data_IF_496889043099
#
_entry.id   IF_496889043099
#
_cell.length_a   1.000
_cell.length_b   1.000
_cell.length_c   1.000
_cell.angle_alpha   90.00
_cell.angle_beta   90.00
_cell.angle_gamma   90.00
#
_symmetry.space_group_name_H-M   'P 1'
#
loop_
_entity.id
_entity.type
_entity.pdbx_description
1 polymer ?
#
# COMPACT_ATOMS: atom_id res chain seq x y z
N UNK A 1 -5.17 -16.51 -26.21
CA UNK A 1 -5.30 -16.99 -25.51
C UNK A 1 -4.21 -17.01 -24.69
N UNK A 2 -4.30 -16.63 -23.18
CA UNK A 2 -3.65 -16.44 -22.55
C UNK A 2 -5.19 -15.57 -21.34
N UNK A 3 -5.29 -16.19 -20.17
CA UNK A 3 -6.05 -15.14 -18.99
C UNK A 3 -5.03 -15.22 -17.87
N UNK A 4 -4.98 -14.26 -17.40
CA UNK A 4 -3.66 -14.17 -15.92
C UNK A 4 -3.97 -12.24 -15.56
N UNK A 5 -3.96 -11.90 -14.96
CA UNK A 5 -4.18 -11.93 -12.80
C UNK A 5 -2.97 -11.48 -12.08
N UNK A 6 -3.26 -10.74 -10.92
CA UNK A 6 -4.56 -9.96 -10.98
C UNK A 6 -4.15 -7.94 -10.26
N UNK A 7 -5.17 -7.93 -9.33
CA UNK A 7 -4.92 -6.32 -9.15
C UNK A 7 -3.93 -5.84 -7.97
N UNK A 8 -3.28 -4.59 -8.88
CA UNK A 8 -2.65 -3.48 -7.74
C UNK A 8 -3.40 -2.90 -7.63
N UNK A 9 -3.15 -2.65 -6.02
CA UNK A 9 -3.28 -1.23 -5.78
C UNK A 9 -2.25 -0.61 -4.77
N UNK A 10 -1.52 0.49 -5.13
CA UNK A 10 -0.88 1.34 -4.37
C UNK A 10 -1.61 2.44 -3.94
N UNK A 11 -1.21 2.79 -2.56
CA UNK A 11 -1.67 4.17 -1.80
C UNK A 11 -0.35 5.07 -1.75
N UNK A 12 -0.58 5.67 -2.87
CA UNK A 12 0.75 6.57 -2.51
C UNK A 12 0.02 8.08 -1.89
N UNK A 13 1.09 8.30 -0.76
CA UNK A 13 0.71 9.64 -0.20
C UNK A 13 1.78 10.58 -0.10
N UNK A 14 1.38 11.60 -1.29
CA UNK A 14 1.75 12.70 -1.70
C UNK A 14 2.11 13.90 -0.65
N UNK A 15 3.44 14.29 -0.60
CA UNK A 15 3.52 15.69 0.35
C UNK A 15 4.18 17.00 -0.54
N UNK A 16 3.47 17.98 0.01
CA UNK A 16 3.82 18.99 -0.62
C UNK A 16 4.08 19.94 -0.04
N UNK A 17 4.76 20.85 0.75
CA UNK A 17 5.20 21.87 1.82
C UNK A 17 6.89 21.57 2.38
N UNK A 18 7.57 22.47 2.72
CA UNK A 18 9.10 22.66 2.41
C UNK A 18 9.61 22.44 4.36
N UNK A 19 10.34 21.97 4.29
CA UNK A 19 11.46 22.26 5.29
C UNK A 19 10.63 21.70 7.04
N UNK A 20 10.99 20.15 6.93
CA UNK A 20 10.74 19.23 8.11
C UNK A 20 11.58 18.40 8.07
N UNK A 21 12.20 17.87 9.35
CA UNK A 21 13.27 17.27 9.98
C UNK A 21 12.75 15.64 9.40
N UNK A 22 14.04 14.80 8.75
CA UNK A 22 13.83 13.43 8.43
C UNK A 22 12.76 12.58 8.59
N UNK A 23 11.28 12.59 7.79
CA UNK A 23 10.44 12.13 8.10
C UNK A 23 10.86 10.37 8.98
N UNK A 24 10.42 10.59 9.84
CA UNK A 24 10.56 9.28 10.33
C UNK A 24 9.82 7.70 9.45
N UNK A 25 10.10 7.27 9.34
CA UNK A 25 9.93 5.96 8.76
C UNK A 25 8.66 5.70 9.07
N UNK A 26 7.37 5.41 7.90
CA UNK A 26 6.49 4.96 8.75
C UNK A 26 5.57 3.42 9.05
N UNK A 27 5.27 2.72 9.82
CA UNK A 27 5.14 1.80 9.83
C UNK A 27 3.47 1.51 9.52
N UNK A 28 2.96 0.15 9.61
CA UNK A 28 1.23 0.21 9.46
C UNK A 28 0.90 -0.31 10.69
N UNK A 29 1.44 0.12 11.73
CA UNK A 29 0.92 0.12 12.69
C UNK A 29 -0.12 1.42 13.66
N UNK A 30 -1.07 1.13 13.80
CA UNK A 30 -1.97 2.46 14.37
C UNK A 30 -2.75 1.97 16.25
N UNK A 31 -2.92 2.70 16.97
CA UNK A 31 -3.94 2.46 17.95
C UNK A 31 -5.57 3.17 17.74
N UNK A 32 -5.91 2.04 17.24
CA UNK A 32 -7.38 2.53 16.64
C UNK A 32 -7.90 3.63 17.73
N UNK A 33 -8.14 3.34 18.82
CA UNK A 33 -8.69 3.83 20.12
C UNK A 33 -8.50 5.85 20.42
N UNK A 34 -7.16 5.96 20.13
CA UNK A 34 -6.69 7.18 19.68
C UNK A 34 -7.27 8.12 18.43
N UNK A 35 -7.93 7.41 17.40
CA UNK A 35 -8.03 8.20 16.65
C UNK A 35 -9.62 9.12 15.92
N UNK A 36 -9.67 10.38 16.59
CA UNK A 36 -10.95 10.34 16.31
C UNK A 36 -11.26 11.03 15.05
N UNK A 37 -12.47 11.46 14.78
CA UNK A 37 -13.16 11.71 13.66
C UNK A 37 -12.75 11.34 12.18
N UNK A 38 -11.80 10.63 11.64
CA UNK A 38 -12.02 9.75 11.05
C UNK A 38 -12.72 8.97 10.27
N UNK A 39 -13.67 8.50 11.23
CA UNK A 39 -15.02 7.20 10.55
C UNK A 39 -15.25 7.71 9.26
N UNK A 40 -16.29 8.27 8.83
CA UNK A 40 -15.96 9.09 7.68
C UNK A 40 -15.27 8.47 6.62
N UNK A 41 -14.19 9.21 6.45
CA UNK A 41 -13.17 8.71 5.69
C UNK A 41 -12.56 7.37 5.78
N UNK A 42 -12.30 7.03 6.50
CA UNK A 42 -12.40 5.33 6.90
C UNK A 42 -13.22 4.72 5.96
N UNK A 43 -14.79 4.83 6.31
CA UNK A 43 -15.96 4.37 5.63
C UNK A 43 -15.83 4.57 4.01
N UNK A 44 -15.69 5.59 3.39
CA UNK A 44 -15.52 6.04 2.67
C UNK A 44 -14.02 5.23 1.56
N UNK A 45 -12.68 4.93 1.61
CA UNK A 45 -12.01 4.61 1.62
C UNK A 45 -12.16 2.75 1.41
N UNK A 46 -12.41 2.23 2.55
CA UNK A 46 -12.77 0.77 2.57
C UNK A 46 -13.89 0.73 1.87
N UNK A 47 -14.81 1.39 1.63
CA UNK A 47 -16.28 1.20 0.46
C UNK A 47 -15.66 1.40 -1.17
N UNK A 48 -14.24 2.10 -1.47
CA UNK A 48 -13.55 1.86 -2.27
C UNK A 48 -12.95 0.80 -2.94
N UNK A 49 -12.35 0.60 -1.39
CA UNK A 49 -11.94 -0.56 -1.40
C UNK A 49 -12.09 -2.26 -1.68
N UNK A 50 -13.08 -2.11 -1.22
CA UNK A 50 -13.84 -3.43 -1.54
C UNK A 50 -14.67 -3.56 -3.00
N UNK A 51 -14.20 -2.24 -3.98
CA UNK A 51 -15.24 -2.18 -6.00
C UNK A 51 -14.19 -3.04 -6.18
N UNK A 52 -14.69 -3.99 -7.06
CA UNK A 52 -13.81 -4.73 -7.86
C UNK A 52 -13.88 -4.23 -9.64
N UNK A 53 -14.97 -3.09 -9.62
CA UNK A 53 -15.19 -2.29 -11.05
C UNK A 53 -14.82 -1.06 -10.81
N UNK A 54 -13.53 -0.81 -9.99
CA UNK A 54 -12.78 0.40 -9.65
C UNK A 54 -11.40 0.30 -11.10
N UNK A 55 -11.38 -1.13 -11.65
CA UNK A 55 -9.78 -1.43 -12.53
C UNK A 55 -10.50 -1.24 -14.01
N UNK A 56 -9.56 -0.09 -14.16
CA UNK A 56 -9.87 0.66 -15.70
C UNK A 56 -9.55 0.05 -16.76
N UNK A 57 -9.68 -1.27 -17.03
CA UNK A 57 -9.20 -2.03 -17.85
C UNK A 57 -7.40 -2.58 -17.87
N UNK A 58 -6.52 -1.88 -16.71
CA UNK A 58 -5.32 -2.20 -16.55
C UNK A 58 -4.76 -3.49 -15.92
N UNK A 59 -5.98 -3.93 -15.11
CA UNK A 59 -5.80 -4.72 -14.18
C UNK A 59 -5.30 -4.05 -12.94
N UNK A 60 -5.32 -3.26 -12.55
CA UNK A 60 -5.19 -2.26 -11.53
C UNK A 60 -5.79 -1.33 -10.78
N UNK A 61 -6.23 -0.39 -9.60
CA UNK A 61 -6.91 0.60 -9.11
C UNK A 61 -5.16 1.46 -8.51
N UNK A 62 -5.52 3.05 -7.86
CA UNK A 62 -5.10 3.80 -7.30
C UNK A 62 -5.54 4.93 -7.05
N UNK A 63 -5.38 4.55 -5.31
CA UNK A 63 -6.07 5.66 -4.60
C UNK A 63 -5.67 6.28 -3.39
N UNK A 64 -5.53 7.93 -4.38
CA UNK A 64 -4.28 8.75 -3.44
C UNK A 64 -5.14 9.36 -2.25
N UNK A 65 -4.72 9.28 -1.21
CA UNK A 65 -4.76 10.54 -0.42
C UNK A 65 -3.80 11.52 -0.13
N UNK A 66 -4.71 12.57 -0.39
CA UNK A 66 -3.58 13.96 -0.50
C UNK A 66 -4.57 14.45 0.31
N UNK A 67 -3.06 16.54 0.87
CA UNK A 67 -3.93 17.31 1.61
C UNK A 67 -2.61 17.41 2.46
N UNK A 68 -2.78 18.73 3.26
CA UNK A 68 -1.58 19.62 3.92
C UNK A 68 -0.83 18.53 5.07
N UNK A 69 0.26 18.96 5.14
CA UNK A 69 0.99 17.97 6.11
C UNK A 69 0.39 18.16 7.18
N UNK A 70 0.53 17.23 8.47
CA UNK A 70 -0.04 17.21 10.08
C UNK A 70 -1.86 16.86 9.50
N UNK A 71 -1.93 16.55 8.96
CA UNK A 71 -3.38 16.17 8.95
C UNK A 71 -3.88 15.12 9.48
N UNK A 72 -2.46 13.87 9.17
CA UNK A 72 -2.71 12.29 9.44
C UNK A 72 -3.61 11.41 8.34
N UNK A 73 -2.97 12.06 7.14
CA UNK A 73 -3.33 11.52 5.99
C UNK A 73 -2.85 9.66 6.10
N UNK A 74 -1.44 9.29 6.67
CA UNK A 74 -0.97 8.22 7.26
C UNK A 74 -1.43 7.54 7.84
N UNK A 75 -2.09 7.93 8.89
CA UNK A 75 -2.72 7.28 10.05
C UNK A 75 -4.32 7.10 9.59
N UNK A 76 -4.74 7.55 8.69
CA UNK A 76 -5.88 7.49 7.84
C UNK A 76 -5.82 5.80 6.80
N UNK A 77 -4.84 6.34 6.70
CA UNK A 77 -4.02 5.11 5.29
C UNK A 77 -3.73 3.89 6.48
N UNK A 78 -3.29 3.82 7.25
CA UNK A 78 -3.38 2.71 8.77
C UNK A 78 -4.18 2.53 9.00
N UNK A 79 -5.48 3.03 9.40
CA UNK A 79 -6.72 2.81 9.67
C UNK A 79 -7.14 1.57 8.84
N UNK A 80 -7.07 2.22 7.40
CA UNK A 80 -7.70 1.51 6.46
C UNK A 80 -7.03 0.18 6.05
N UNK A 81 -5.82 0.10 5.95
CA UNK A 81 -4.97 -0.70 6.11
C UNK A 81 -5.28 -2.01 7.17
N UNK A 82 -5.20 -1.54 7.99
CA UNK A 82 -5.85 -2.37 9.29
C UNK A 82 -7.36 -2.74 9.62
N UNK A 83 -7.62 -2.39 8.40
CA UNK A 83 -9.42 -2.66 9.04
C UNK A 83 -10.30 -4.57 8.73
N UNK A 84 -10.72 -5.01 9.21
CA UNK A 84 -11.07 -6.33 8.85
C UNK A 84 -11.89 -6.70 8.06
N UNK A 85 -12.11 -6.20 7.23
CA UNK A 85 -12.90 -6.07 5.61
C UNK A 85 -12.26 -5.85 4.32
N UNK A 86 -11.06 -4.82 4.91
CA UNK A 86 -9.64 -4.65 3.51
C UNK A 86 -9.39 -5.93 3.70
N UNK A 87 -8.76 -6.72 5.04
CA UNK A 87 -7.74 -7.60 5.46
C UNK A 87 -8.90 -9.29 4.99
N UNK A 88 -9.80 -9.24 4.65
CA UNK A 88 -10.76 -10.34 4.76
C UNK A 88 -11.14 -10.05 2.70
N UNK A 89 -10.80 -8.70 2.07
CA UNK A 89 -11.11 -8.59 1.12
C UNK A 89 -9.81 -8.65 -0.35
N UNK A 90 -8.59 -8.34 0.87
CA UNK A 90 -7.05 -8.96 0.27
C UNK A 90 -6.76 -9.94 0.69
N UNK A 91 -7.18 -11.04 1.01
CA UNK A 91 -6.74 -12.47 2.24
C UNK A 91 -5.35 -13.06 1.67
N UNK A 92 -4.50 -12.82 0.44
CA UNK A 92 -3.22 -13.45 -0.15
C UNK A 92 -2.28 -12.60 0.18
N UNK A 93 -2.53 -11.41 0.08
CA UNK A 93 -1.11 -10.20 0.22
C UNK A 93 -1.65 -9.46 0.30
N UNK A 94 -0.59 -8.58 1.15
CA UNK A 94 -1.02 -7.45 1.86
C UNK A 94 0.55 -6.27 2.47
N UNK A 95 1.15 -5.96 2.09
CA UNK A 95 1.92 -5.23 1.91
C UNK A 95 2.16 -3.62 2.44
N UNK A 96 3.28 -2.89 3.11
CA UNK A 96 3.11 -1.58 3.41
C UNK A 96 4.79 -1.23 3.10
N UNK A 97 4.96 -0.42 2.55
CA UNK A 97 6.01 0.43 2.50
C UNK A 97 5.78 1.74 2.82
N UNK A 98 6.97 2.08 3.14
CA UNK A 98 7.45 3.59 3.47
C UNK A 98 8.15 4.07 2.22
N UNK A 99 7.92 5.26 1.65
CA UNK A 99 8.82 6.06 0.48
C UNK A 99 9.07 7.63 0.90
N UNK A 100 10.75 6.89 1.09
CA UNK A 100 11.62 8.58 1.17
C UNK A 100 11.61 9.45 0.11
N UNK A 101 11.86 11.30 0.56
CA UNK A 101 12.32 11.90 -0.53
C UNK A 101 14.05 11.19 -1.60
N UNK A 102 14.72 10.61 -0.67
CA UNK A 102 15.63 9.72 -1.05
C UNK A 102 15.12 8.53 -2.05
N UNK A 103 14.55 8.30 -2.91
CA UNK A 103 13.59 6.86 -3.38
C UNK A 103 15.12 6.02 -3.49
N UNK A 104 14.56 4.90 -3.05
CA UNK A 104 15.08 3.39 -3.31
C UNK A 104 14.22 2.44 -4.15
N UNK A 105 14.24 2.08 -5.51
CA UNK A 105 13.47 1.24 -6.07
C UNK A 105 13.54 -0.21 -5.37
N UNK A 106 14.76 -0.82 -5.04
CA UNK A 106 15.66 -2.07 -4.90
C UNK A 106 15.11 -1.51 -3.36
N UNK A 107 15.20 -1.39 -1.88
CA UNK A 107 15.07 -0.92 -1.11
C UNK A 107 13.24 -1.32 -0.90
N UNK A 108 12.57 -0.26 -1.73
CA UNK A 108 11.12 -0.50 -1.37
C UNK A 108 10.70 -2.15 -2.48
N UNK A 109 11.07 -2.57 -3.42
CA UNK A 109 10.76 -3.53 -3.24
C UNK A 109 10.90 -4.69 -3.05
N UNK A 110 12.31 -4.66 -1.69
CA UNK A 110 12.64 -5.84 -1.19
C UNK A 110 11.60 -5.44 0.26
N UNK A 111 11.41 -4.72 0.66
CA UNK A 111 10.43 -4.51 1.85
C UNK A 111 8.93 -4.96 1.59
N UNK A 112 7.94 -4.64 0.33
CA UNK A 112 7.04 -5.56 -0.08
C UNK A 112 6.94 -6.84 -0.81
N UNK A 113 8.94 -7.58 -1.03
CA UNK A 113 8.71 -8.81 -1.25
C UNK A 113 9.04 -9.62 0.22
N UNK A 114 9.58 -9.46 0.73
CA UNK A 114 9.75 -9.72 2.26
C UNK A 114 8.94 -9.71 2.88
N UNK A 115 7.56 -9.13 2.87
CA UNK A 115 6.20 -9.39 3.17
C UNK A 115 5.77 -11.05 2.43
N UNK A 116 6.15 -11.04 1.53
CA UNK A 116 5.55 -12.62 1.29
C UNK A 116 6.36 -13.43 1.38
N UNK A 117 7.70 -13.54 1.78
CA UNK A 117 8.24 -14.22 1.48
C UNK A 117 9.00 -14.40 2.56
N UNK A 118 9.55 -13.60 3.58
CA UNK A 118 10.56 -13.57 4.86
C UNK A 118 11.60 -12.87 4.58
N UNK A 119 12.37 -13.84 3.82
CA UNK A 119 13.81 -12.96 3.70
C UNK A 119 14.13 -13.18 2.18
N UNK A 120 14.75 -12.09 1.70
CA UNK A 120 15.50 -11.54 0.31
C UNK A 120 16.64 -11.56 0.65
N UNK A 121 17.65 -12.46 -0.15
CA UNK A 121 19.10 -11.98 -0.36
C UNK A 121 19.67 -12.20 -1.87
N UNK A 122 18.55 -10.44 -2.58
CA UNK A 122 18.95 -10.41 -4.28
C UNK A 122 18.82 -8.81 -3.81
N UNK A 123 19.87 -8.13 -4.43
CA UNK A 123 20.34 -7.14 -4.61
C UNK A 123 19.87 -6.13 -6.22
N UNK A 124 19.51 -7.47 -6.94
CA UNK A 124 19.46 -6.76 -8.39
C UNK A 124 18.23 -6.53 -8.38
N UNK A 125 16.98 -5.24 -9.41
CA UNK A 125 16.12 -5.17 -9.04
C UNK A 125 15.34 -5.85 -10.53
N UNK A 126 16.18 -6.49 -11.13
CA UNK A 126 14.87 -7.05 -12.33
C UNK A 126 15.02 -8.79 -11.78
N UNK A 127 15.44 -9.29 -10.83
CA UNK A 127 15.09 -10.31 -10.19
C UNK A 127 14.47 -10.38 -8.83
N UNK A 128 14.56 -8.86 -8.65
CA UNK A 128 13.80 -8.61 -7.37
C UNK A 128 11.84 -8.15 -8.32
N UNK A 129 11.70 -7.95 -9.37
CA UNK A 129 10.66 -8.06 -10.28
C UNK A 129 10.16 -8.87 -10.58
N UNK A 130 10.81 -9.42 -11.06
CA UNK A 130 10.14 -11.01 -11.26
C UNK A 130 9.90 -12.13 -9.96
N UNK A 131 10.63 -11.74 -8.98
CA UNK A 131 10.64 -12.64 -7.69
C UNK A 131 9.01 -12.11 -7.56
N UNK A 132 8.79 -10.97 -7.56
CA UNK A 132 7.51 -9.62 -7.07
C UNK A 132 6.18 -10.34 -7.63
N UNK A 133 6.14 -10.28 -9.30
CA UNK A 133 5.75 -10.75 -10.38
C UNK A 133 4.85 -12.33 -10.04
N UNK A 134 5.75 -13.22 -9.75
CA UNK A 134 5.37 -14.24 -9.37
C UNK A 134 4.89 -14.25 -8.20
N UNK A 135 5.31 -13.35 -7.04
CA UNK A 135 4.54 -13.67 -5.58
C UNK A 135 2.79 -13.33 -5.52
N UNK A 136 2.88 -11.73 -6.52
CA UNK A 136 1.55 -11.37 -6.91
C UNK A 136 0.82 -11.85 -8.05
N UNK A 137 1.00 -12.91 -9.17
CA UNK A 137 0.27 -13.29 -9.43
C UNK A 137 -1.08 -14.27 -9.60
N UNK A 138 -1.98 -13.90 -10.22
CA UNK A 138 -3.02 -14.68 -9.94
C UNK A 138 -3.79 -14.55 -8.59
N UNK A 139 -3.14 -13.33 -7.69
CA UNK A 139 -3.59 -13.10 -6.52
C UNK A 139 -4.11 -11.61 -6.09
N UNK A 140 -5.30 -11.39 -5.25
CA UNK A 140 -5.99 -9.92 -5.04
C UNK A 140 -4.93 -9.56 -3.68
N UNK A 141 -4.33 -8.63 -4.24
CA UNK A 141 -3.72 -7.51 -3.38
C UNK A 141 -3.62 -6.02 -2.79
N UNK A 142 -3.01 -5.39 -2.16
CA UNK A 142 -2.72 -4.27 -1.79
C UNK A 142 -1.50 -3.81 -0.97
N UNK A 143 -0.89 -2.71 -1.62
CA UNK A 143 0.23 -1.94 -1.36
C UNK A 143 0.07 -0.70 -0.93
#
# INVERSE_FOLDING_TARGET
MSIIGEAILTVTVEMYGRVQERPLSTTSLVDEDEVYGRKKDKEALVGLLRRDDLNSGRGFSVIPITGMGGLGKTTLAQLVFNDGRVKQHFPNFRAWAYVSEDFDAVGITKVILQAAVGSVDVNDLNLLQLQLENQLKDKKFLL
#
